data_IF_930313679294
#
_entry.id   IF_930313679294
#
_cell.length_a   1.000
_cell.length_b   1.000
_cell.length_c   1.000
_cell.angle_alpha   90.00
_cell.angle_beta   90.00
_cell.angle_gamma   90.00
#
_symmetry.space_group_name_H-M   'P 1'
#
loop_
_entity.id
_entity.type
_entity.pdbx_description
1 polymer ?
#
# COMPACT_ATOMS: atom_id res chain seq x y z
N UNK A 1 10.80 3.95 -15.63
CA UNK A 1 9.53 3.96 -15.57
C UNK A 1 9.01 3.20 -14.63
N UNK A 2 8.07 4.17 -13.68
CA UNK A 2 7.36 3.84 -12.11
C UNK A 2 5.92 3.19 -13.03
N UNK A 3 5.76 1.71 -11.65
CA UNK A 3 4.90 1.13 -12.17
C UNK A 3 3.76 1.12 -10.86
N UNK A 4 2.47 2.26 -10.89
CA UNK A 4 1.92 1.81 -9.56
C UNK A 4 0.82 1.77 -10.18
N UNK A 5 -0.09 0.95 -9.08
CA UNK A 5 -1.20 0.68 -9.38
C UNK A 5 -2.54 1.54 -8.43
N UNK A 6 -1.65 2.58 -7.67
CA UNK A 6 -2.41 3.48 -6.99
C UNK A 6 -1.96 4.40 -6.96
N UNK A 7 -2.65 5.94 -7.42
CA UNK A 7 -1.76 7.43 -7.76
C UNK A 7 -1.84 8.12 -6.23
N UNK A 8 -2.60 7.66 -5.33
CA UNK A 8 -2.96 8.24 -3.98
C UNK A 8 -3.27 6.96 -2.97
N UNK A 9 -2.56 7.08 -2.11
CA UNK A 9 -3.14 5.68 -1.38
C UNK A 9 -3.72 6.04 -0.24
N UNK A 10 -4.46 7.12 -0.12
CA UNK A 10 -5.89 7.45 0.69
C UNK A 10 -7.17 7.31 -0.10
N UNK A 11 -6.89 6.52 -0.91
CA UNK A 11 -8.21 6.51 -2.08
C UNK A 11 -9.06 5.03 -1.45
N UNK A 12 -8.34 3.99 -0.50
CA UNK A 12 -8.37 2.59 -0.02
C UNK A 12 -9.48 2.81 1.28
N UNK A 13 -8.50 4.09 1.81
CA UNK A 13 -9.50 4.39 2.72
C UNK A 13 -10.70 5.31 2.82
N UNK A 14 -10.82 6.05 1.68
CA UNK A 14 -12.15 6.80 1.31
C UNK A 14 -12.92 5.57 0.04
N UNK A 15 -12.40 4.85 -0.17
CA UNK A 15 -13.19 3.82 -1.07
C UNK A 15 -14.16 3.05 0.02
N UNK A 16 -13.56 2.34 1.53
CA UNK A 16 -14.07 1.59 2.06
C UNK A 16 -15.30 3.02 2.95
N UNK A 17 -14.78 4.00 3.43
CA UNK A 17 -15.78 4.69 3.64
C UNK A 17 -17.32 5.12 2.93
N UNK A 18 -16.97 5.38 1.83
CA UNK A 18 -18.16 5.69 1.17
C UNK A 18 -18.69 3.95 0.53
N UNK A 19 -18.17 3.00 0.69
CA UNK A 19 -18.84 1.57 -0.15
C UNK A 19 -19.29 1.18 1.32
N UNK A 20 -19.14 0.79 2.08
CA UNK A 20 -18.80 0.02 3.59
C UNK A 20 -19.51 0.92 4.82
N UNK A 21 -19.77 2.42 4.33
CA UNK A 21 -19.98 3.21 5.72
C UNK A 21 -19.01 3.16 7.08
N UNK A 22 -18.17 2.58 6.95
CA UNK A 22 -16.88 2.73 7.88
C UNK A 22 -17.12 4.13 8.43
N UNK A 23 -16.89 4.74 9.26
CA UNK A 23 -16.01 5.82 9.07
C UNK A 23 -15.15 5.81 10.14
N UNK A 24 -13.69 6.74 9.81
CA UNK A 24 -12.39 6.83 10.17
C UNK A 24 -12.16 7.88 10.52
N UNK A 25 -11.44 8.18 11.89
CA UNK A 25 -10.54 9.25 12.36
C UNK A 25 -9.52 9.13 11.70
N UNK A 26 -8.59 10.09 11.06
CA UNK A 26 -7.48 10.02 10.47
C UNK A 26 -7.07 11.31 10.94
N UNK A 27 -5.71 11.83 10.96
CA UNK A 27 -4.79 12.79 11.60
C UNK A 27 -3.71 12.96 10.29
N UNK A 28 -3.24 13.78 10.93
CA UNK A 28 -1.50 13.85 10.62
C UNK A 28 -0.94 14.85 11.41
N UNK A 29 0.64 14.62 11.43
CA UNK A 29 1.16 15.63 12.28
C UNK A 29 2.58 16.18 11.51
N UNK A 30 2.57 17.23 12.15
CA UNK A 30 3.93 18.53 11.75
C UNK A 30 4.74 18.19 12.99
N UNK A 31 4.28 17.60 14.59
CA UNK A 31 5.25 17.64 15.39
C UNK A 31 5.09 16.14 15.72
N UNK A 32 6.88 15.38 15.35
CA UNK A 32 6.85 13.92 15.30
C UNK A 32 7.27 13.46 16.79
N UNK A 33 7.20 14.50 18.04
CA UNK A 33 6.89 13.82 19.56
C UNK A 33 5.22 13.48 19.70
N UNK A 34 4.57 14.94 19.50
CA UNK A 34 3.17 14.27 19.56
C UNK A 34 2.38 13.05 18.99
N UNK A 35 3.08 13.03 17.37
CA UNK A 35 2.09 12.10 16.41
C UNK A 35 2.63 10.86 17.42
N UNK A 36 4.00 10.48 18.17
CA UNK A 36 4.30 9.34 18.73
C UNK A 36 3.25 9.00 20.13
N UNK A 37 3.31 10.22 21.14
CA UNK A 37 2.59 10.49 22.45
C UNK A 37 1.13 10.01 22.02
N UNK A 38 0.16 10.48 20.45
CA UNK A 38 -1.07 10.06 20.51
C UNK A 38 -1.05 8.60 20.00
N UNK A 39 -0.21 8.08 19.51
CA UNK A 39 -0.42 6.77 18.98
C UNK A 39 0.10 6.15 19.79
N UNK A 40 0.72 6.32 21.10
CA UNK A 40 1.09 5.39 22.23
C UNK A 40 -0.14 5.45 22.81
N UNK A 41 -0.92 6.72 23.27
CA UNK A 41 -2.26 6.41 23.61
C UNK A 41 -3.21 6.08 23.49
N UNK A 42 -3.61 5.61 22.45
CA UNK A 42 -4.22 4.96 21.59
C UNK A 42 -4.09 3.53 21.56
N UNK A 43 -2.83 2.64 21.54
CA UNK A 43 -2.66 1.96 21.66
C UNK A 43 -2.52 1.47 22.48
N UNK A 44 -1.94 2.12 23.79
CA UNK A 44 -2.57 1.73 25.20
C UNK A 44 -3.87 1.44 25.65
N UNK A 45 -4.78 2.22 25.03
CA UNK A 45 -6.14 2.40 25.22
C UNK A 45 -7.24 0.94 24.52
N UNK A 46 -6.05 0.35 24.07
CA UNK A 46 -6.83 -1.17 23.49
C UNK A 46 -6.93 -0.73 21.70
N UNK A 47 -6.63 0.63 21.28
CA UNK A 47 -7.21 0.69 19.60
C UNK A 47 -6.24 0.06 18.74
N UNK A 48 -6.78 -1.02 17.40
CA UNK A 48 -5.80 -0.51 16.59
C UNK A 48 -5.84 0.49 15.52
N UNK A 49 -4.56 0.91 15.08
CA UNK A 49 -4.40 1.75 14.19
C UNK A 49 -3.48 1.78 13.28
N UNK A 50 -3.89 2.30 11.89
CA UNK A 50 -3.15 2.08 10.43
C UNK A 50 -2.31 3.11 10.87
N UNK A 51 -1.54 3.19 10.33
CA UNK A 51 -0.01 4.39 10.00
C UNK A 51 0.37 4.34 8.41
N UNK A 52 0.73 5.25 7.86
CA UNK A 52 1.25 5.75 6.55
C UNK A 52 3.06 5.36 7.59
N UNK A 53 4.22 4.83 6.33
CA UNK A 53 5.55 5.24 7.02
C UNK A 53 6.45 4.59 5.48
N UNK A 54 7.44 4.93 5.66
CA UNK A 54 8.47 4.44 4.55
C UNK A 54 8.82 3.03 4.99
N UNK A 55 9.09 2.10 4.27
CA UNK A 55 9.45 0.75 3.74
C UNK A 55 11.25 0.80 4.67
N UNK A 56 11.52 2.15 4.03
CA UNK A 56 13.19 1.98 4.31
C UNK A 56 13.50 1.33 6.11
N UNK A 57 12.46 2.10 6.61
CA UNK A 57 12.86 2.24 7.95
C UNK A 57 12.45 0.60 9.36
N UNK A 58 11.84 0.13 8.38
CA UNK A 58 11.46 -1.44 9.04
C UNK A 58 12.19 -2.40 9.29
N UNK A 59 12.53 -2.69 10.03
CA UNK A 59 13.72 -3.83 10.61
C UNK A 59 13.68 -5.09 9.71
N UNK A 60 12.08 -5.67 9.89
CA UNK A 60 11.47 -7.11 8.90
C UNK A 60 11.68 -6.87 7.48
N UNK A 61 11.96 -5.86 6.91
CA UNK A 61 11.93 -5.68 5.28
C UNK A 61 13.78 -6.12 5.43
N UNK A 62 13.92 -7.26 4.13
CA UNK A 62 15.16 -7.42 4.03
C UNK A 62 16.16 -6.61 2.90
N UNK A 63 17.15 -5.93 3.71
CA UNK A 63 18.08 -4.47 3.68
C UNK A 63 18.07 -4.51 1.76
N UNK A 64 17.91 -5.82 0.92
CA UNK A 64 18.16 -5.22 -0.58
C UNK A 64 16.56 -5.48 -1.22
N UNK A 65 15.69 -5.16 -0.35
CA UNK A 65 14.54 -4.93 -0.38
C UNK A 65 14.12 -3.53 0.12
N UNK A 66 14.47 -2.80 1.31
CA UNK A 66 14.71 -1.45 1.93
C UNK A 66 14.79 -0.47 0.77
N UNK A 67 13.54 0.14 -0.26
CA UNK A 67 13.27 1.11 -1.12
C UNK A 67 12.66 2.46 -0.29
N UNK A 68 12.69 3.51 -0.22
CA UNK A 68 12.60 4.76 0.23
C UNK A 68 10.71 4.88 -0.80
N UNK A 69 10.10 3.87 -0.18
CA UNK A 69 8.72 3.67 -0.43
C UNK A 69 7.79 4.69 0.72
N UNK A 70 7.70 6.10 0.33
CA UNK A 70 6.37 6.26 1.92
C UNK A 70 5.19 6.36 1.91
N UNK A 71 4.58 5.54 0.50
CA UNK A 71 3.36 5.25 0.83
C UNK A 71 2.91 4.01 1.14
N UNK A 72 3.78 3.40 1.76
CA UNK A 72 3.59 1.97 2.85
C UNK A 72 2.72 2.01 3.63
N UNK A 73 1.76 1.31 4.24
CA UNK A 73 0.49 1.06 4.98
C UNK A 73 1.22 0.14 6.23
N UNK A 74 0.98 0.48 7.22
CA UNK A 74 0.67 -0.84 8.45
C UNK A 74 0.05 -0.53 9.44
N UNK A 75 -0.30 -1.85 10.18
CA UNK A 75 -1.45 -1.83 11.20
C UNK A 75 -0.38 -2.18 12.42
N UNK A 76 -0.25 -0.91 13.49
CA UNK A 76 -0.14 -1.38 14.85
C UNK A 76 -0.98 -1.47 15.66
N UNK A 77 -1.49 -2.80 16.39
CA UNK A 77 -2.01 -2.97 17.41
C UNK A 77 -2.06 -3.05 18.77
N UNK A 78 -0.44 -3.32 19.05
CA UNK A 78 0.36 -3.55 20.99
C UNK A 78 1.21 -2.79 20.76
N UNK A 79 2.22 -3.05 21.88
CA UNK A 79 3.38 -3.17 22.49
C UNK A 79 3.55 -4.26 23.43
N UNK A 80 4.57 -4.66 22.92
CA UNK A 80 5.67 -5.84 23.73
C UNK A 80 7.13 -5.23 24.30
N UNK A 81 7.07 -5.10 25.20
CA UNK A 81 8.83 -4.96 25.81
C UNK A 81 9.30 -3.68 25.63
N UNK A 82 8.21 -2.55 25.25
CA UNK A 82 8.58 -1.42 25.08
C UNK A 82 8.64 -1.03 23.39
N UNK A 83 8.80 -2.53 22.81
CA UNK A 83 8.59 -2.12 21.33
C UNK A 83 7.11 -2.03 20.71
N UNK A 84 6.57 -1.63 19.37
CA UNK A 84 5.44 -1.89 19.07
C UNK A 84 4.93 -3.12 18.03
N UNK A 85 3.51 -4.00 18.43
CA UNK A 85 3.73 -5.03 17.76
C UNK A 85 2.73 -4.82 16.67
N UNK A 86 3.61 -4.61 15.14
CA UNK A 86 2.73 -4.50 13.86
C UNK A 86 2.32 -5.59 13.13
N UNK A 87 1.47 -5.39 12.09
CA UNK A 87 0.79 -6.59 11.09
C UNK A 87 0.94 -5.44 9.60
N UNK A 88 1.73 -6.32 9.04
CA UNK A 88 2.07 -5.66 7.72
C UNK A 88 1.33 -6.75 6.51
N UNK A 89 1.31 -6.14 5.64
CA UNK A 89 1.11 -7.13 4.10
C UNK A 89 2.45 -8.17 3.17
N UNK A 90 3.93 -7.85 4.37
CA UNK A 90 5.07 -8.51 3.46
C UNK A 90 5.18 -9.84 4.78
N UNK A 91 4.42 -9.41 5.92
CA UNK A 91 4.25 -10.47 7.21
C UNK A 91 3.73 -11.73 6.99
N UNK A 92 4.07 -12.83 7.73
CA UNK A 92 2.50 -14.00 7.65
C UNK A 92 2.33 -13.56 9.26
N UNK A 93 3.12 -13.31 9.90
CA UNK A 93 3.60 -12.88 11.65
C UNK A 93 3.42 -11.52 11.80
N UNK A 94 2.79 -11.00 13.02
CA UNK A 94 3.47 -9.83 13.66
C UNK A 94 4.77 -9.83 13.72
N UNK A 95 5.42 -9.11 13.85
CA UNK A 95 6.17 -8.17 14.65
C UNK A 95 6.25 -7.08 15.16
N UNK A 96 7.97 -7.57 16.12
CA UNK A 96 8.15 -6.19 16.55
C UNK A 96 8.86 -4.75 16.00
N UNK A 97 8.53 -3.77 16.38
CA UNK A 97 9.41 -2.46 15.66
C UNK A 97 10.08 -1.44 17.23
N UNK A 98 10.81 -1.14 17.01
CA UNK A 98 11.28 0.15 17.94
C UNK A 98 10.48 1.26 17.74
N UNK A 99 10.57 2.08 18.38
CA UNK A 99 9.76 3.27 19.02
C UNK A 99 10.09 4.29 17.71
N UNK A 100 11.82 4.22 18.20
CA UNK A 100 12.56 4.70 17.12
C UNK A 100 12.63 4.52 15.27
N UNK A 101 12.31 3.76 15.35
CA UNK A 101 12.22 3.34 13.81
C UNK A 101 10.80 3.28 13.38
N UNK A 102 10.14 2.97 13.59
CA UNK A 102 8.79 3.57 13.58
C UNK A 102 7.96 4.98 13.65
N UNK A 103 9.00 5.67 14.28
CA UNK A 103 9.11 7.30 14.30
C UNK A 103 9.60 7.82 13.26
N UNK A 104 10.85 7.07 12.20
CA UNK A 104 11.76 7.47 11.30
C UNK A 104 10.97 7.28 10.29
N UNK A 105 10.13 5.81 10.32
CA UNK A 105 9.23 5.47 8.80
C UNK A 105 8.25 6.48 8.93
N UNK A 106 7.63 7.08 9.69
CA UNK A 106 6.39 7.86 9.99
C UNK A 106 7.02 9.18 9.51
N UNK A 107 8.29 9.57 9.58
CA UNK A 107 8.16 10.89 9.42
C UNK A 107 9.46 11.15 8.23
N UNK A 108 9.66 9.83 7.42
CA UNK A 108 10.19 10.14 6.40
C UNK A 108 10.03 10.82 5.20
N UNK A 109 11.10 11.59 4.75
CA UNK A 109 10.98 12.82 4.10
C UNK A 109 11.06 12.17 2.57
N UNK A 110 10.78 12.81 1.56
CA UNK A 110 10.40 12.76 0.24
C UNK A 110 9.40 12.47 -0.17
N UNK A 111 9.37 12.00 -1.93
CA UNK A 111 8.01 12.13 -2.28
C UNK A 111 7.03 11.48 -1.84
N UNK A 112 5.40 11.83 -1.51
CA UNK A 112 4.66 10.85 -0.55
C UNK A 112 4.70 10.68 0.78
N UNK A 113 5.41 11.66 1.06
CA UNK A 113 6.08 11.68 2.68
C UNK A 113 4.96 11.14 3.90
N UNK A 114 5.16 10.34 4.89
CA UNK A 114 3.63 9.91 5.70
C UNK A 114 3.50 10.93 6.06
N UNK A 115 4.39 12.11 6.77
CA UNK A 115 3.71 13.59 7.70
C UNK A 115 3.19 12.46 9.10
N UNK A 116 3.72 11.68 9.75
CA UNK A 116 3.08 11.26 11.00
C UNK A 116 1.66 11.06 10.98
N UNK A 117 0.87 10.43 9.57
CA UNK A 117 -0.71 10.15 9.01
C UNK A 117 -0.78 8.87 9.69
N UNK A 118 -2.01 9.20 10.66
CA UNK A 118 -2.66 8.12 11.31
C UNK A 118 -4.09 7.76 11.04
N UNK A 119 -4.97 6.44 10.63
CA UNK A 119 -5.98 6.87 10.82
C UNK A 119 -6.78 5.29 11.93
N UNK A 120 -8.17 5.08 12.31
CA UNK A 120 -8.81 4.11 12.92
C UNK A 120 -10.24 4.17 12.37
N UNK A 121 -10.68 3.21 12.26
CA UNK A 121 -12.17 3.10 12.62
C UNK A 121 -13.30 3.57 14.07
N UNK A 122 -13.95 4.82 13.90
CA UNK A 122 -14.60 5.34 14.88
C UNK A 122 -16.17 4.67 14.89
N UNK A 123 -16.21 4.06 13.42
CA UNK A 123 -17.16 3.32 13.51
C UNK A 123 -17.39 2.50 12.29
N UNK A 124 -17.65 1.24 13.03
CA UNK A 124 -18.20 -0.19 11.87
C UNK A 124 -19.21 -0.89 12.18
N UNK A 125 -20.50 -0.91 11.02
CA UNK A 125 -20.99 -1.28 10.47
C UNK A 125 -21.32 -2.73 11.17
N UNK A 126 -22.60 -3.12 11.65
CA UNK A 126 -22.55 -4.50 12.21
C UNK A 126 -22.38 -5.68 10.87
N UNK A 127 -23.05 -5.66 9.83
CA UNK A 127 -23.46 -6.01 8.56
C UNK A 127 -23.14 -5.16 7.30
N UNK A 128 -22.58 -5.67 6.77
CA UNK A 128 -22.58 -4.83 5.29
C UNK A 128 -23.09 -5.98 4.25
N UNK A 129 -23.89 -5.61 3.34
CA UNK A 129 -24.09 -6.79 1.92
C UNK A 129 -23.02 -5.97 0.74
N UNK A 130 -21.95 -7.03 0.84
CA UNK A 130 -21.22 -6.63 -0.53
C UNK A 130 -21.32 -6.89 -1.78
N UNK A 131 -22.72 -7.96 -1.91
CA UNK A 131 -23.07 -8.60 -3.51
C UNK A 131 -23.23 -7.80 -4.38
N UNK A 132 -24.12 -6.19 -4.12
CA UNK A 132 -24.20 -5.52 -4.58
C UNK A 132 -23.33 -4.29 -5.36
N UNK A 133 -22.05 -4.16 -4.88
CA UNK A 133 -21.14 -3.49 -4.30
C UNK A 133 -19.74 -4.17 -5.33
N UNK A 134 -20.34 -5.52 -5.56
CA UNK A 134 -18.91 -6.17 -6.03
C UNK A 134 -18.90 -5.62 -7.66
N UNK A 135 -20.00 -5.79 -8.39
CA UNK A 135 -20.21 -5.49 -9.83
C UNK A 135 -20.07 -4.04 -10.23
N UNK A 136 -20.41 -3.21 -9.62
CA UNK A 136 -20.26 -1.82 -9.52
C UNK A 136 -18.48 -1.42 -9.35
N UNK A 137 -17.95 -2.17 -8.41
CA UNK A 137 -16.70 -1.91 -8.29
C UNK A 137 -15.53 -2.49 -9.54
N UNK A 138 -16.06 -3.96 -10.35
CA UNK A 138 -15.47 -4.48 -11.27
C UNK A 138 -15.78 -3.58 -12.84
N UNK A 139 -17.13 -3.11 -12.74
CA UNK A 139 -17.40 -2.32 -13.94
C UNK A 139 -16.37 -0.90 -13.80
N UNK A 140 -16.05 -0.26 -12.32
CA UNK A 140 -15.06 0.97 -12.05
C UNK A 140 -13.87 0.81 -12.50
N UNK A 141 -13.20 -0.34 -12.08
CA UNK A 141 -11.96 -0.77 -12.29
C UNK A 141 -11.57 -1.12 -13.62
N UNK A 142 -12.94 -1.73 -14.73
CA UNK A 142 -12.63 -2.18 -15.68
C UNK A 142 -12.41 -0.80 -16.63
N UNK A 143 -13.28 0.30 -16.50
CA UNK A 143 -13.66 1.29 -17.17
C UNK A 143 -12.27 2.10 -16.68
N UNK A 144 -11.63 2.08 -15.80
CA UNK A 144 -10.60 2.68 -15.27
C UNK A 144 -9.23 1.99 -16.23
N UNK A 145 -9.34 1.29 -15.87
CA UNK A 145 -8.03 0.04 -16.98
C UNK A 145 -8.23 0.76 -18.81
N UNK A 146 -9.61 0.74 -19.05
CA UNK A 146 -9.77 0.42 -20.62
C UNK A 146 -9.82 2.17 -21.01
N UNK A 147 -10.17 3.28 -20.16
CA UNK A 147 -10.41 4.27 -20.85
C UNK A 147 -9.28 5.17 -19.86
N UNK A 148 -8.40 5.06 -19.19
CA UNK A 148 -7.15 5.69 -18.60
C UNK A 148 -6.19 5.99 -19.67
N UNK A 149 -5.59 7.37 -19.83
CA UNK A 149 -4.98 8.24 -20.81
C UNK A 149 -3.91 7.04 -20.57
N UNK A 150 -2.70 7.49 -21.76
CA UNK A 150 -1.68 6.57 -21.57
C UNK A 150 -0.68 7.86 -21.04
N UNK A 151 0.37 7.36 -20.01
CA UNK A 151 0.70 5.57 -19.43
C UNK A 151 -0.25 4.81 -18.48
N UNK A 152 -1.07 5.71 -18.86
CA UNK A 152 -2.06 4.66 -17.49
C UNK A 152 -3.04 3.25 -18.13
N UNK A 153 -3.04 2.40 -17.57
CA UNK A 153 -3.86 1.26 -17.52
C UNK A 153 -3.69 0.29 -18.72
N UNK A 154 -4.41 -0.17 -19.47
CA UNK A 154 -4.26 -1.41 -21.00
C UNK A 154 -3.31 -0.41 -21.96
N UNK A 155 -3.56 0.96 -22.14
CA UNK A 155 -2.64 1.71 -22.98
C UNK A 155 -1.12 1.84 -22.83
N UNK A 156 -1.15 1.95 -20.78
CA UNK A 156 0.20 1.70 -19.77
C UNK A 156 0.75 0.52 -20.63
N UNK A 157 0.34 -0.63 -20.60
CA UNK A 157 0.86 -1.53 -20.99
C UNK A 157 1.76 -1.96 -22.28
N UNK A 158 0.86 -1.50 -23.28
CA UNK A 158 1.12 -0.85 -25.02
C UNK A 158 2.73 0.32 -24.17
N UNK A 159 2.13 1.07 -24.19
CA UNK A 159 3.30 2.17 -24.13
C UNK A 159 4.80 1.24 -23.26
N UNK A 160 4.72 0.95 -22.20
CA UNK A 160 5.41 0.36 -21.29
C UNK A 160 6.29 -0.69 -22.31
N UNK A 161 5.77 -1.75 -23.89
CA UNK A 161 5.87 -2.19 -24.86
C UNK A 161 6.99 -1.76 -25.51
N UNK A 162 6.05 -0.65 -26.43
CA UNK A 162 6.85 0.05 -27.01
C UNK A 162 8.49 1.27 -27.04
N UNK A 163 8.25 1.21 -25.40
CA UNK A 163 9.27 1.94 -24.70
C UNK A 163 10.78 0.88 -24.28
N UNK A 164 10.29 -0.62 -24.22
CA UNK A 164 11.56 -1.62 -24.30
C UNK A 164 11.80 -1.58 -25.69
N UNK A 165 11.28 -2.23 -26.21
CA UNK A 165 11.36 -1.66 -27.73
C UNK A 165 12.93 -1.51 -28.66
N UNK A 166 12.17 -0.01 -27.89
CA UNK A 166 13.23 1.42 -28.20
C UNK A 166 14.57 1.40 -27.51
N UNK A 167 14.54 0.72 -26.13
CA UNK A 167 15.45 0.49 -25.68
C UNK A 167 16.84 -0.45 -26.30
N UNK A 168 15.88 -1.01 -27.00
CA UNK A 168 16.91 -2.72 -27.53
C UNK A 168 17.95 -1.68 -28.79
N UNK A 169 19.09 -1.75 -28.78
CA UNK A 169 20.36 -1.17 -29.40
C UNK A 169 20.25 0.38 -29.04
N UNK A 170 19.71 0.81 -28.17
CA UNK A 170 20.15 1.95 -27.64
C UNK A 170 21.05 2.04 -25.87
N UNK A 171 20.93 1.08 -25.69
CA UNK A 171 21.54 0.84 -23.82
C UNK A 171 22.33 -1.01 -24.30
N UNK A 172 22.96 -0.62 -22.97
CA UNK A 172 23.95 -2.19 -23.50
C UNK A 172 22.74 -3.21 -22.55
N UNK A 173 23.34 -3.98 -22.78
CA UNK A 173 22.80 -5.35 -22.44
C UNK A 173 22.31 -5.79 -20.87
N UNK A 174 23.52 -5.18 -20.14
CA UNK A 174 23.37 -4.57 -18.64
C UNK A 174 22.31 -4.35 -18.35
N UNK A 175 21.85 -3.10 -18.22
CA UNK A 175 21.32 -1.89 -18.54
C UNK A 175 19.82 -2.50 -18.87
N UNK A 176 19.65 -3.38 -20.03
CA UNK A 176 18.14 -3.86 -20.22
C UNK A 176 17.94 -5.06 -19.43
N UNK A 177 18.99 -5.75 -18.90
CA UNK A 177 18.61 -6.76 -18.30
C UNK A 177 17.99 -6.82 -16.75
N UNK A 178 18.83 -5.52 -16.03
CA UNK A 178 18.59 -5.10 -15.09
C UNK A 178 17.07 -4.66 -14.57
N UNK A 179 16.81 -3.41 -16.15
CA UNK A 179 15.65 -2.99 -15.98
C UNK A 179 14.36 -3.96 -16.27
N UNK A 180 14.85 -4.96 -17.38
CA UNK A 180 13.22 -5.80 -17.28
C UNK A 180 13.77 -6.59 -16.10
N UNK A 181 14.50 -7.10 -15.50
CA UNK A 181 14.22 -7.88 -13.88
C UNK A 181 14.09 -7.04 -12.80
N UNK A 182 13.79 -5.43 -12.69
CA UNK A 182 13.33 -4.45 -12.09
C UNK A 182 11.98 -4.90 -12.80
N UNK A 183 11.21 -4.86 -13.82
CA UNK A 183 10.01 -4.45 -14.00
C UNK A 183 9.36 -5.65 -13.33
N UNK A 184 9.68 -7.19 -13.74
CA UNK A 184 9.46 -7.89 -13.69
C UNK A 184 9.13 -8.44 -12.02
N UNK A 185 10.46 -8.19 -10.94
CA UNK A 185 9.69 -8.18 -9.46
C UNK A 185 8.76 -7.22 -9.18
N UNK A 186 8.98 -6.10 -9.70
CA UNK A 186 7.56 -4.98 -9.14
C UNK A 186 6.37 -5.36 -9.53
N UNK A 187 6.63 -6.21 -10.63
CA UNK A 187 4.96 -7.07 -10.72
C UNK A 187 4.63 -8.14 -10.27
N UNK A 188 5.82 -9.26 -9.72
CA UNK A 188 5.29 -10.74 -9.61
C UNK A 188 5.31 -10.30 -7.86
N UNK A 189 6.69 -9.63 -7.49
CA UNK A 189 6.98 -9.91 -6.22
C UNK A 189 6.75 -8.86 -5.09
N UNK A 190 7.25 -7.90 -5.46
CA UNK A 190 7.09 -6.25 -4.85
C UNK A 190 5.78 -5.19 -5.37
N UNK A 191 5.86 -4.28 -4.77
CA UNK A 191 4.91 -3.32 -5.02
C UNK A 191 3.68 -3.47 -4.44
N UNK A 192 2.36 -3.11 -4.91
CA UNK A 192 1.22 -2.98 -3.99
C UNK A 192 0.71 -4.60 -4.01
N UNK A 193 1.17 -5.49 -3.58
CA UNK A 193 0.59 -6.89 -3.48
C UNK A 193 1.10 -7.98 -4.83
N UNK A 194 2.12 -7.67 -5.95
CA UNK A 194 2.81 -8.41 -6.90
C UNK A 194 1.74 -8.87 -7.58
N UNK A 195 1.82 -10.32 -7.99
CA UNK A 195 0.61 -10.86 -8.45
C UNK A 195 -0.31 -11.44 -7.96
N UNK A 196 0.05 -11.51 -6.79
CA UNK A 196 -0.97 -11.84 -5.62
C UNK A 196 -2.43 -10.62 -5.63
N UNK A 197 -2.76 -9.36 -6.22
CA UNK A 197 -3.68 -9.25 -6.38
C UNK A 197 -4.39 -9.54 -7.64
N UNK A 198 -3.90 -10.07 -8.79
CA UNK A 198 -4.72 -10.58 -9.89
C UNK A 198 -5.22 -12.21 -9.26
N UNK A 199 -4.88 -12.72 -9.06
CA UNK A 199 -5.37 -14.03 -7.73
C UNK A 199 -6.51 -13.83 -7.35
N UNK A 200 -6.56 -12.81 -5.94
CA UNK A 200 -7.47 -12.18 -5.45
C UNK A 200 -9.21 -12.06 -6.41
N UNK A 201 -8.13 -11.37 -7.44
CA UNK A 201 -9.56 -11.15 -8.44
C UNK A 201 -10.00 -12.25 -9.35
N UNK A 202 -9.20 -13.08 -9.76
CA UNK A 202 -9.86 -14.35 -10.10
C UNK A 202 -10.95 -15.40 -8.94
N UNK A 203 -10.25 -15.35 -7.52
CA UNK A 203 -11.07 -16.08 -6.89
C UNK A 203 -12.74 -15.22 -6.20
N UNK A 204 -12.35 -14.38 -6.35
CA UNK A 204 -13.68 -13.45 -6.00
C UNK A 204 -14.47 -13.62 -7.35
N UNK A 205 -13.96 -14.04 -8.55
CA UNK A 205 -14.97 -14.41 -9.88
C UNK A 205 -15.73 -15.56 -9.42
N UNK A 206 -15.10 -16.41 -9.04
CA UNK A 206 -15.64 -17.79 -8.62
C UNK A 206 -16.75 -17.65 -7.66
N UNK A 207 -16.34 -17.29 -6.45
CA UNK A 207 -16.94 -17.13 -5.34
C UNK A 207 -18.74 -15.83 -6.01
N UNK A 208 -19.07 -15.66 -6.87
CA UNK A 208 -19.82 -14.46 -7.24
C UNK A 208 -21.06 -15.41 -8.39
N UNK A 209 -20.24 -16.69 -9.01
CA UNK A 209 -21.25 -17.73 -9.25
C UNK A 209 -22.27 -18.13 -8.55
N UNK A 210 -23.63 -18.69 -8.93
CA UNK A 210 -24.96 -19.18 -8.03
C UNK A 210 -24.60 -20.33 -7.64
#
# INVERSE_FOLDING_TARGET
PVIAYRIFPKWIIRGVQKRLGVKFYKKSYSDEAKAMADLNELIDGGRVVGVQASLFWHPFIPQEMRVQFNAHNLVVFGKENGDFLVSDVFLEQPNRVKPSDLQNARFAKGVMAPKGFMYYPTYVPESVDVRPLIGKAIKKTTNMMLKAPTPCGVRGIFYLAGYLEKLTGRRDDRYIRTLLGHIALMQEETGTGGGGFRYISIDARDKSQP
#
